data_IF_177246784424
#
_entry.id   IF_177246784424
#
_cell.length_a   1.000
_cell.length_b   1.000
_cell.length_c   1.000
_cell.angle_alpha   90.00
_cell.angle_beta   90.00
_cell.angle_gamma   90.00
#
_symmetry.space_group_name_H-M   'P 1'
#
loop_
_entity.id
_entity.type
_entity.pdbx_description
1 polymer ?
#
# COMPACT_ATOMS: atom_id res chain seq x y z
N UNK A 1 -15.69 2.59 -7.38
CA UNK A 1 -14.63 1.19 -7.46
C UNK A 1 -13.68 2.21 -8.54
N UNK A 2 -13.72 2.81 -9.44
CA UNK A 2 -12.84 3.19 -10.52
C UNK A 2 -12.44 4.46 -9.83
N UNK A 3 -12.89 5.03 -8.59
CA UNK A 3 -12.23 6.38 -7.97
C UNK A 3 -10.82 5.26 -7.36
N UNK A 4 -10.93 4.19 -6.70
CA UNK A 4 -10.06 3.74 -6.07
C UNK A 4 -9.44 3.01 -7.24
N UNK A 5 -9.18 2.72 -8.09
CA UNK A 5 -8.56 1.96 -9.06
C UNK A 5 -7.21 3.76 -9.43
N UNK A 6 -8.00 4.51 -9.55
CA UNK A 6 -7.25 5.68 -10.30
C UNK A 6 -6.34 6.49 -9.12
N UNK A 7 -6.94 6.01 -7.99
CA UNK A 7 -6.10 6.54 -6.69
C UNK A 7 -4.96 5.72 -6.49
N UNK A 8 -4.75 4.77 -6.31
CA UNK A 8 -3.89 3.68 -6.66
C UNK A 8 -3.08 3.83 -7.62
N UNK A 9 -3.59 3.89 -8.94
CA UNK A 9 -3.11 4.03 -10.40
C UNK A 9 -1.65 5.40 -10.44
N UNK A 10 -2.62 6.26 -9.84
CA UNK A 10 -1.59 7.57 -9.65
C UNK A 10 -0.92 7.65 -8.50
N UNK A 11 -0.98 7.04 -7.84
CA UNK A 11 0.44 6.73 -6.44
C UNK A 11 1.32 5.91 -7.54
N UNK A 12 0.41 4.79 -7.97
CA UNK A 12 1.84 3.88 -8.72
C UNK A 12 3.00 4.49 -9.18
N UNK A 13 2.36 5.73 -10.26
CA UNK A 13 2.68 6.07 -11.15
C UNK A 13 4.16 7.31 -10.75
N UNK A 14 4.00 7.51 -8.97
CA UNK A 14 4.84 8.35 -8.54
C UNK A 14 4.32 9.41 -7.90
N UNK A 15 3.07 9.94 -8.41
CA UNK A 15 2.48 11.25 -7.66
C UNK A 15 2.11 11.03 -6.24
N UNK A 16 2.51 12.85 -6.17
CA UNK A 16 1.96 12.20 -4.09
C UNK A 16 0.46 12.31 -3.96
N UNK A 17 -0.02 12.24 -2.35
CA UNK A 17 -1.37 12.13 -2.33
C UNK A 17 -2.28 13.55 -2.71
N UNK A 18 -1.52 14.50 -2.86
CA UNK A 18 -2.84 15.60 -3.03
C UNK A 18 -2.66 15.36 -5.04
N UNK A 19 -1.76 15.16 -5.83
CA UNK A 19 -2.17 14.99 -7.30
C UNK A 19 -2.74 14.05 -7.54
N UNK A 20 -2.71 12.89 -6.33
CA UNK A 20 -3.24 11.68 -6.63
C UNK A 20 -5.27 12.18 -6.21
N UNK A 21 -5.30 12.93 -5.24
CA UNK A 21 -6.73 12.91 -5.12
C UNK A 21 -7.45 14.04 -5.92
N UNK A 22 -6.64 15.22 -6.29
CA UNK A 22 -7.13 16.13 -7.51
C UNK A 22 -7.76 14.86 -8.73
N UNK A 23 -6.76 13.98 -9.35
CA UNK A 23 -6.85 13.58 -10.44
C UNK A 23 -7.71 12.68 -10.60
N UNK A 24 -8.17 12.09 -9.35
CA UNK A 24 -8.98 10.95 -8.73
C UNK A 24 -10.41 11.65 -8.46
N UNK A 25 -10.63 13.07 -8.37
CA UNK A 25 -11.58 13.74 -7.91
C UNK A 25 -12.20 13.49 -6.48
N UNK A 26 -11.42 13.07 -5.49
CA UNK A 26 -11.40 12.59 -4.34
C UNK A 26 -10.94 13.27 -3.06
N UNK A 27 -11.15 13.55 -1.77
CA UNK A 27 -10.57 14.35 -0.80
C UNK A 27 -9.19 13.46 -0.58
N UNK A 28 -8.09 14.55 -0.50
CA UNK A 28 -6.75 13.65 0.12
C UNK A 28 -6.88 13.07 1.27
N UNK A 29 -7.81 12.95 2.94
CA UNK A 29 -7.88 12.16 3.58
C UNK A 29 -8.65 10.82 3.06
N UNK A 30 -9.67 10.22 1.95
CA UNK A 30 -10.02 9.33 1.07
C UNK A 30 -8.78 8.76 0.36
N UNK A 31 -8.04 9.75 -0.45
CA UNK A 31 -7.39 8.95 -1.17
C UNK A 31 -5.98 8.18 0.09
N UNK A 32 -5.78 8.74 0.98
CA UNK A 32 -4.87 8.24 1.91
C UNK A 32 -4.89 7.27 2.65
N UNK A 33 -6.67 6.88 2.98
CA UNK A 33 -7.42 6.18 2.99
C UNK A 33 -7.02 4.73 2.37
N UNK A 34 -7.46 4.77 0.89
CA UNK A 34 -7.38 3.95 0.73
C UNK A 34 -5.62 3.56 0.25
N UNK A 35 -5.00 4.10 0.10
CA UNK A 35 -3.36 3.71 0.09
C UNK A 35 -2.94 3.15 0.98
N UNK A 36 -3.52 3.53 2.28
CA UNK A 36 -3.21 3.29 3.75
C UNK A 36 -3.88 1.15 3.67
N UNK A 37 -5.22 1.09 2.99
CA UNK A 37 -5.94 0.09 3.10
C UNK A 37 -5.16 -0.81 1.89
N UNK A 38 -4.61 -0.07 0.81
CA UNK A 38 -4.00 -1.07 -0.30
C UNK A 38 -3.05 -1.56 0.45
N UNK A 39 -2.03 -1.02 1.53
CA UNK A 39 -0.46 -1.33 1.45
C UNK A 39 -0.80 -2.15 2.90
N UNK A 40 -2.17 -2.32 3.32
CA UNK A 40 -2.27 -3.26 4.42
C UNK A 40 -3.00 -4.89 3.48
N UNK A 41 -3.35 -4.16 2.78
CA UNK A 41 -3.48 -5.56 1.57
C UNK A 41 -2.31 -6.00 0.93
N UNK A 42 -1.37 -5.23 0.79
CA UNK A 42 0.31 -5.89 0.38
C UNK A 42 0.85 -5.18 -0.97
N UNK A 43 -0.15 -4.11 -1.39
CA UNK A 43 0.55 -3.32 -2.36
C UNK A 43 1.79 -2.54 -2.03
N UNK A 44 2.64 -2.92 -2.87
CA UNK A 44 4.23 -1.94 -2.55
C UNK A 44 3.85 -0.62 -3.40
N UNK A 45 4.95 0.18 -3.04
CA UNK A 45 4.90 1.56 -4.05
C UNK A 45 5.48 1.03 -5.64
N UNK A 46 6.26 -0.16 -5.20
CA UNK A 46 7.50 -0.28 -6.16
C UNK A 46 6.51 -1.17 -6.94
N UNK A 47 5.49 -1.74 -6.77
CA UNK A 47 4.39 -2.89 -7.62
C UNK A 47 4.15 -1.92 -8.93
N UNK A 48 4.24 -2.41 -9.87
CA UNK A 48 3.43 -2.18 -11.15
C UNK A 48 2.19 -1.67 -11.10
N UNK A 49 1.71 -0.89 -12.24
CA UNK A 49 0.12 -1.28 -12.14
C UNK A 49 -1.28 -2.22 -12.83
N UNK A 50 -0.06 -3.36 -12.73
CA UNK A 50 -0.72 -4.64 -13.33
C UNK A 50 -1.18 -5.29 -11.35
N UNK A 51 -0.07 -4.62 -10.39
CA UNK A 51 -0.75 -5.13 -9.11
C UNK A 51 -2.35 -5.10 -8.58
N UNK A 52 -2.84 -3.64 -9.38
CA UNK A 52 -4.29 -3.21 -8.94
C UNK A 52 -5.00 -4.00 -9.78
N UNK A 53 -5.18 -5.44 -9.25
CA UNK A 53 -6.54 -6.03 -9.55
C UNK A 53 -7.91 -5.95 -8.70
N UNK A 54 -8.82 -6.29 -10.07
CA UNK A 54 -10.46 -6.62 -9.07
C UNK A 54 -10.39 -6.89 -7.26
N UNK A 55 -9.62 -8.11 -7.02
CA UNK A 55 -9.13 -8.89 -5.94
C UNK A 55 -9.30 -7.57 -4.86
N UNK A 56 -8.01 -6.81 -5.30
CA UNK A 56 -7.45 -6.22 -4.77
C UNK A 56 -8.27 -4.57 -3.97
N UNK A 57 -8.78 -4.09 -5.40
CA UNK A 57 -9.64 -3.68 -4.77
C UNK A 57 -10.82 -3.67 -4.26
N UNK A 58 -11.60 -4.84 -4.29
CA UNK A 58 -12.20 -5.15 -3.48
C UNK A 58 -12.15 -5.11 -1.98
N UNK A 59 -10.94 -5.85 -1.64
CA UNK A 59 -10.52 -5.99 -0.38
C UNK A 59 -10.09 -4.07 0.39
N UNK A 60 -9.67 -3.67 -0.56
CA UNK A 60 -9.62 -2.41 -0.11
C UNK A 60 -10.86 -1.48 -0.02
N UNK A 61 -11.82 -1.47 -1.14
CA UNK A 61 -13.34 -0.82 -0.91
C UNK A 61 -13.93 -1.58 1.01
N UNK A 62 -13.80 -2.82 0.81
CA UNK A 62 -13.97 -3.84 2.32
C UNK A 62 -13.42 -3.43 3.00
N UNK A 63 -12.14 -3.00 3.10
CA UNK A 63 -11.42 -2.23 4.43
C UNK A 63 -11.84 -0.86 4.63
N UNK A 64 -12.06 -0.28 3.92
CA UNK A 64 -12.85 1.34 3.96
C UNK A 64 -13.75 1.44 4.26
N UNK A 65 -14.62 0.49 3.91
CA UNK A 65 -16.20 0.53 4.24
C UNK A 65 -16.78 0.57 5.74
N UNK A 66 -17.51 1.72 6.24
CA UNK A 66 -18.09 2.63 7.40
C UNK A 66 -18.53 1.31 7.67
N UNK A 67 -17.73 0.34 8.80
CA UNK A 67 -18.77 -0.52 9.65
C UNK A 67 -19.56 0.52 10.84
N UNK A 68 -20.89 0.42 10.26
CA UNK A 68 -21.94 1.32 10.61
C UNK A 68 -22.16 1.00 12.46
N UNK A 69 -21.59 1.59 13.27
CA UNK A 69 -22.40 1.60 14.26
C UNK A 69 -24.26 1.75 14.38
N UNK A 70 -24.80 0.70 15.08
CA UNK A 70 -26.05 0.62 15.16
C UNK A 70 -26.37 1.66 16.26
N UNK A 71 -26.97 2.83 15.23
CA UNK A 71 -28.09 4.15 15.30
C UNK A 71 -27.20 5.81 15.65
N UNK A 72 -27.58 6.19 14.76
CA UNK A 72 -26.91 7.47 14.75
C UNK A 72 -26.69 8.70 13.48
N UNK A 73 -28.13 9.03 13.14
CA UNK A 73 -28.19 10.08 12.03
C UNK A 73 -27.39 11.40 12.37
N UNK A 74 -25.49 11.62 12.39
CA UNK A 74 -25.10 13.27 12.50
C UNK A 74 -24.00 13.27 11.75
N UNK A 75 -23.89 13.71 11.02
CA UNK A 75 -22.97 14.83 10.33
C UNK A 75 -21.64 14.65 10.86
N UNK A 76 -20.48 14.08 10.50
CA UNK A 76 -19.41 13.39 10.03
C UNK A 76 -18.69 12.53 11.42
N UNK A 77 -18.76 11.20 10.26
CA UNK A 77 -17.90 10.26 10.63
C UNK A 77 -16.80 10.13 9.83
N UNK A 78 -15.84 10.63 9.59
CA UNK A 78 -15.11 10.38 8.86
C UNK A 78 -13.58 10.07 9.05
N UNK A 79 -13.32 9.49 10.73
CA UNK A 79 -12.49 9.63 11.54
C UNK A 79 -12.36 8.27 12.30
N UNK A 80 -11.78 7.10 11.89
CA UNK A 80 -10.68 5.88 12.33
C UNK A 80 -10.49 4.93 11.51
N UNK A 81 -9.46 5.15 10.85
CA UNK A 81 -8.95 3.79 10.17
C UNK A 81 -7.30 4.70 10.75
N UNK A 82 -6.95 3.95 11.56
CA UNK A 82 -5.44 3.58 12.31
C UNK A 82 -5.21 2.40 12.23
N UNK A 83 -4.07 2.05 10.97
CA UNK A 83 -3.90 0.50 11.20
C UNK A 83 -2.64 0.32 12.14
N UNK A 84 -2.66 0.23 13.51
CA UNK A 84 -1.85 -0.33 14.56
C UNK A 84 -1.02 -1.15 13.95
N UNK A 85 -0.04 -1.10 13.25
CA UNK A 85 1.08 -1.80 13.58
C UNK A 85 1.08 -3.10 13.07
N UNK A 86 1.65 -3.98 12.48
CA UNK A 86 2.08 -5.59 12.02
C UNK A 86 1.57 -5.64 10.28
N UNK A 87 1.94 -6.42 9.71
CA UNK A 87 3.85 -6.96 9.95
C UNK A 87 4.78 -7.59 8.90
N UNK A 88 5.81 -7.03 8.89
CA UNK A 88 7.01 -7.65 7.83
C UNK A 88 7.34 -7.13 6.36
N UNK A 89 8.28 -6.72 6.08
CA UNK A 89 8.78 -6.88 4.91
C UNK A 89 8.38 -7.85 3.89
N UNK A 90 7.92 -7.63 2.31
CA UNK A 90 8.40 -8.62 1.29
C UNK A 90 9.95 -8.62 0.72
N UNK A 91 10.73 -9.59 1.09
CA UNK A 91 11.71 -9.69 0.21
C UNK A 91 11.52 -10.10 -1.62
N UNK A 92 11.78 -9.73 -2.43
CA UNK A 92 12.17 -9.89 -3.58
C UNK A 92 13.27 -11.01 -3.39
N UNK A 93 13.07 -11.93 -3.31
CA UNK A 93 14.51 -13.44 -3.47
C UNK A 93 14.73 -13.11 -4.78
N UNK A 94 15.93 -12.27 -5.33
CA UNK A 94 16.78 -12.25 -6.39
C UNK A 94 17.65 -13.69 -6.26
N UNK A 95 16.90 -14.36 -7.48
CA UNK A 95 17.27 -15.47 -7.61
C UNK A 95 18.06 -15.45 -8.48
N UNK A 96 19.43 -15.16 -8.45
CA UNK A 96 20.93 -14.75 -9.11
C UNK A 96 21.90 -15.76 -9.08
N UNK A 97 22.17 -17.18 -9.70
CA UNK A 97 22.80 -18.23 -9.97
C UNK A 97 24.62 -16.95 -9.88
N UNK A 98 25.56 -17.31 -9.32
CA UNK A 98 26.78 -17.10 -10.08
C UNK A 98 27.89 -17.86 -8.73
N UNK A 99 28.17 -19.31 -8.73
CA UNK A 99 29.60 -19.47 -8.27
C UNK A 99 30.64 -19.24 -7.23
N UNK A 100 30.23 -20.06 -6.20
CA UNK A 100 31.21 -20.47 -5.28
C UNK A 100 32.60 -20.21 -6.05
N UNK A 101 34.27 -20.80 -5.68
CA UNK A 101 33.95 -20.80 -4.17
C UNK A 101 35.80 -20.57 -4.00
N UNK A 102 35.85 -19.62 -2.90
CA UNK A 102 37.50 -19.72 -1.97
C UNK A 102 38.71 -18.46 -2.53
N UNK A 103 39.07 -18.01 -1.05
CA UNK A 103 40.48 -18.44 -0.39
C UNK A 103 40.86 -17.86 0.64
N UNK A 104 41.38 -18.53 1.54
CA UNK A 104 42.29 -18.33 2.76
C UNK A 104 42.56 -17.29 2.47
N UNK A 105 42.92 -16.78 4.14
CA UNK A 105 44.56 -16.33 4.71
C UNK A 105 44.07 -15.29 6.06
N UNK A 106 43.78 -15.52 6.87
CA UNK A 106 45.01 -15.68 7.76
C UNK A 106 45.86 -14.45 7.99
N UNK A 107 46.28 -13.66 8.86
CA UNK A 107 47.42 -13.10 9.52
C UNK A 107 46.94 -11.53 10.08
N UNK A 108 47.08 -10.88 10.68
CA UNK A 108 47.61 -11.01 12.34
C UNK A 108 47.57 -9.67 13.07
N UNK A 109 47.58 -9.65 13.90
CA UNK A 109 47.51 -8.24 15.25
C UNK A 109 48.78 -7.45 14.96
N UNK A 110 47.96 -6.13 14.86
CA UNK A 110 49.28 -4.95 15.75
C UNK A 110 48.41 -4.21 16.72
#
# INVERSE_FOLDING_TARGET
MVEVREVLRAWLEGAGLHKVAERAGVDRKTARRYVAAAEAAGLAREAGVEAVTDALVGAVVDAVRPVRPDGGLTTTDMTSIQPRLAARPHTPESSRTHGAPRRRRRTAHL
#
